data_IF_191610352051
#
_entry.id   IF_191610352051
#
_cell.length_a   1.000
_cell.length_b   1.000
_cell.length_c   1.000
_cell.angle_alpha   90.00
_cell.angle_beta   90.00
_cell.angle_gamma   90.00
#
_symmetry.space_group_name_H-M   'P 1'
#
loop_
_entity.id
_entity.type
_entity.pdbx_description
1 polymer ?
#
# COMPACT_ATOMS: atom_id res chain seq x y z
N UNK A 1 -16.62 22.90 -32.37
CA UNK A 1 -16.07 21.87 -31.40
C UNK A 1 -16.24 20.43 -31.53
N UNK A 2 -15.65 19.99 -32.39
CA UNK A 2 -15.96 18.39 -32.62
C UNK A 2 -15.15 17.75 -31.07
N UNK A 3 -16.05 17.10 -30.10
CA UNK A 3 -15.09 16.64 -29.45
C UNK A 3 -14.99 15.43 -29.53
N UNK A 4 -13.84 15.40 -30.08
CA UNK A 4 -13.24 14.06 -30.90
C UNK A 4 -13.90 12.83 -29.72
N UNK A 5 -14.60 11.86 -30.37
CA UNK A 5 -14.58 10.53 -29.75
C UNK A 5 -13.76 9.63 -29.63
N UNK A 6 -12.65 9.91 -29.78
CA UNK A 6 -11.37 9.29 -29.65
C UNK A 6 -12.05 8.17 -28.31
N UNK A 7 -12.33 6.18 -29.30
CA UNK A 7 -12.25 5.67 -28.35
C UNK A 7 -11.01 5.01 -27.03
N UNK A 8 -9.98 5.46 -27.85
CA UNK A 8 -8.77 5.40 -26.51
C UNK A 8 -8.44 6.23 -25.71
N UNK A 9 -9.03 7.06 -25.26
CA UNK A 9 -8.87 8.23 -24.05
C UNK A 9 -10.24 7.78 -23.59
N UNK A 10 -11.37 6.90 -23.91
CA UNK A 10 -12.10 6.98 -23.05
C UNK A 10 -11.78 5.17 -22.28
N UNK A 11 -10.78 4.20 -23.28
CA UNK A 11 -10.80 3.23 -22.31
C UNK A 11 -9.21 3.62 -21.29
N UNK A 12 -8.27 5.03 -21.43
CA UNK A 12 -7.53 5.33 -20.79
C UNK A 12 -7.79 5.81 -19.50
N UNK A 13 -9.03 6.24 -20.07
CA UNK A 13 -10.05 7.28 -18.56
C UNK A 13 -9.95 5.90 -17.66
N UNK A 14 -11.00 4.90 -18.19
CA UNK A 14 -11.72 3.88 -17.36
C UNK A 14 -10.34 2.75 -16.73
N UNK A 15 -9.68 2.76 -17.41
CA UNK A 15 -8.42 1.72 -16.67
C UNK A 15 -7.83 2.97 -15.54
N UNK A 16 -7.50 4.05 -16.04
CA UNK A 16 -7.04 5.17 -14.49
C UNK A 16 -7.78 4.84 -13.91
N UNK A 17 -9.01 5.05 -13.77
CA UNK A 17 -10.67 5.00 -13.04
C UNK A 17 -10.22 3.77 -11.67
N UNK A 18 -10.16 2.25 -12.70
CA UNK A 18 -9.66 1.23 -12.34
C UNK A 18 -8.86 1.39 -11.03
N UNK A 19 -7.49 1.85 -11.33
CA UNK A 19 -6.39 2.13 -10.70
C UNK A 19 -6.56 2.88 -9.66
N UNK A 20 -7.54 3.71 -9.56
CA UNK A 20 -7.48 5.04 -8.57
C UNK A 20 -8.47 4.33 -7.29
N UNK A 21 -9.44 3.68 -7.77
CA UNK A 21 -10.27 2.98 -7.15
C UNK A 21 -9.39 1.74 -6.27
N UNK A 22 -8.28 1.07 -6.87
CA UNK A 22 -8.09 -0.24 -6.54
C UNK A 22 -6.78 0.67 -5.11
N UNK A 23 -6.01 2.01 -5.44
CA UNK A 23 -5.62 2.52 -4.45
C UNK A 23 -6.47 2.65 -3.05
N UNK A 24 -7.51 3.18 -3.58
CA UNK A 24 -8.87 4.09 -2.59
C UNK A 24 -8.78 2.85 -1.80
N UNK A 25 -9.43 1.87 -1.85
CA UNK A 25 -10.03 0.61 -1.71
C UNK A 25 -8.60 0.21 -0.86
N UNK A 26 -7.16 0.03 -0.94
CA UNK A 26 -6.12 -0.38 -0.34
C UNK A 26 -6.11 0.59 0.60
N UNK A 27 -5.94 1.71 0.70
CA UNK A 27 -5.67 3.11 1.51
C UNK A 27 -6.86 2.84 2.53
N UNK A 28 -8.38 2.95 2.53
CA UNK A 28 -9.31 2.76 3.02
C UNK A 28 -9.09 1.27 3.96
N UNK A 29 -8.79 0.10 3.05
CA UNK A 29 -8.40 -1.19 4.15
C UNK A 29 -6.99 -0.74 5.12
N UNK A 30 -6.42 -0.19 4.81
CA UNK A 30 -5.02 0.23 5.55
C UNK A 30 -5.25 0.82 6.66
N UNK A 31 -6.87 1.76 6.52
CA UNK A 31 -6.57 2.45 7.93
C UNK A 31 -8.06 1.97 8.39
N UNK A 32 -8.75 0.58 8.57
CA UNK A 32 -9.26 -0.20 8.78
C UNK A 32 -8.40 -1.02 9.85
N UNK A 33 -7.20 -1.34 9.52
CA UNK A 33 -6.48 -2.36 9.80
C UNK A 33 -5.60 -2.01 10.96
N UNK A 34 -4.87 -0.60 10.86
CA UNK A 34 -4.41 0.72 11.64
C UNK A 34 -5.16 0.47 12.95
N UNK A 35 -6.58 0.99 12.78
CA UNK A 35 -7.32 1.08 13.99
C UNK A 35 -7.51 0.01 14.37
N UNK A 36 -7.61 -1.61 14.03
CA UNK A 36 -7.83 -2.61 14.34
C UNK A 36 -6.55 -3.01 15.34
N UNK A 37 -5.07 -2.55 14.78
CA UNK A 37 -3.80 -2.74 15.46
C UNK A 37 -4.11 -1.82 16.58
N UNK A 38 -4.56 -0.91 16.37
CA UNK A 38 -4.41 0.45 17.88
C UNK A 38 -5.49 -0.46 18.93
N UNK A 39 -6.40 -1.30 18.83
CA UNK A 39 -7.20 -1.68 19.32
C UNK A 39 -6.44 -3.04 20.17
N UNK A 40 -5.27 -3.60 19.46
CA UNK A 40 -4.60 -4.72 19.59
C UNK A 40 -3.40 -4.17 20.72
N UNK A 41 -2.73 -3.31 20.76
CA UNK A 41 -1.81 -2.90 21.35
C UNK A 41 -1.54 -2.92 23.10
N UNK A 42 -2.74 -2.57 23.10
CA UNK A 42 -2.72 -2.42 24.99
C UNK A 42 -2.74 -3.83 25.19
N UNK A 43 -2.75 -4.96 24.30
CA UNK A 43 -3.18 -6.25 25.33
C UNK A 43 -2.22 -7.60 24.53
N UNK A 44 -0.92 -6.67 23.28
CA UNK A 44 -0.29 -7.28 22.84
C UNK A 44 0.57 -8.48 23.29
N UNK A 45 1.19 -8.43 24.56
CA UNK A 45 1.65 -9.47 25.63
C UNK A 45 0.69 -10.65 25.47
N UNK A 46 -0.61 -10.51 25.90
CA UNK A 46 -1.74 -11.48 25.92
C UNK A 46 -2.86 -12.01 24.46
N UNK A 47 -1.88 -11.37 23.27
CA UNK A 47 -2.87 -12.60 22.23
C UNK A 47 -1.66 -13.12 21.80
N UNK A 48 -3.08 -14.62 21.18
CA UNK A 48 -2.24 -15.37 20.74
C UNK A 48 -1.86 -15.06 19.59
N UNK A 49 -0.51 -15.77 18.87
CA UNK A 49 0.57 -15.21 17.94
C UNK A 49 0.16 -15.38 16.68
N UNK A 50 -1.18 -16.04 16.53
CA UNK A 50 -1.53 -16.56 15.57
C UNK A 50 -2.68 -15.36 14.98
N UNK A 51 -3.25 -14.17 15.75
CA UNK A 51 -3.87 -13.37 15.59
C UNK A 51 -2.62 -12.15 15.30
N UNK A 52 -1.63 -11.92 15.98
CA UNK A 52 -0.23 -11.65 15.31
C UNK A 52 -0.50 -11.86 13.12
N UNK A 53 0.21 -12.53 13.93
CA UNK A 53 0.08 -13.34 12.08
C UNK A 53 -0.69 -13.22 11.22
N UNK A 54 -1.66 -13.55 11.49
CA UNK A 54 -2.86 -12.96 10.30
C UNK A 54 -3.07 -11.36 10.06
N UNK A 55 -3.18 -10.71 11.10
CA UNK A 55 -2.67 -9.34 10.90
C UNK A 55 -1.70 -8.89 9.52
N UNK A 56 -0.30 -9.28 10.10
CA UNK A 56 0.81 -9.31 8.90
C UNK A 56 0.48 -10.11 7.48
N UNK A 57 -0.67 -10.83 7.43
CA UNK A 57 -0.85 -11.64 6.46
C UNK A 57 -1.99 -10.02 5.57
N UNK A 58 -2.56 -10.08 6.32
CA UNK A 58 -4.00 -8.98 5.89
C UNK A 58 -3.30 -7.67 5.81
N UNK A 59 -1.90 -7.32 6.19
CA UNK A 59 -1.23 -5.96 5.77
C UNK A 59 -0.36 -6.01 4.62
N UNK A 60 0.02 -7.75 4.06
CA UNK A 60 0.56 -7.93 3.24
C UNK A 60 0.25 -7.96 2.12
N UNK A 61 -1.72 -8.26 1.97
CA UNK A 61 -2.51 -8.06 0.98
C UNK A 61 -2.83 -6.96 0.81
N UNK A 62 -2.76 -6.10 1.58
CA UNK A 62 -2.97 -4.77 0.98
C UNK A 62 -1.84 -3.92 0.16
N UNK A 63 -0.55 -4.44 0.96
CA UNK A 63 0.42 -3.95 0.23
C UNK A 63 0.48 -4.85 -1.43
N UNK A 64 0.01 -5.57 -1.59
CA UNK A 64 -0.27 -6.52 -3.16
C UNK A 64 -0.76 -5.86 -4.03
N UNK A 65 -1.64 -5.54 -3.32
CA UNK A 65 -3.17 -4.83 -4.21
C UNK A 65 -2.79 -3.62 -4.32
N UNK A 66 -2.10 -3.18 -3.65
CA UNK A 66 -1.42 -1.61 -3.87
C UNK A 66 -0.33 -1.70 -5.33
N UNK A 67 0.77 -2.56 -5.05
CA UNK A 67 1.55 -2.92 -5.96
C UNK A 67 1.29 -3.00 -7.55
N UNK A 68 0.10 -3.85 -7.44
CA UNK A 68 -0.61 -4.63 -8.40
C UNK A 68 -1.38 -3.38 -9.57
N UNK A 69 -1.95 -2.48 -8.38
CA UNK A 69 -2.08 -1.16 -9.31
C UNK A 69 -1.31 -0.67 -9.62
N UNK A 70 0.11 -0.16 -8.89
CA UNK A 70 0.99 0.62 -9.85
C UNK A 70 1.87 0.04 -11.05
N UNK A 71 1.55 -1.57 -10.79
CA UNK A 71 2.36 -2.50 -12.30
C UNK A 71 1.75 -2.38 -13.65
N UNK A 72 0.43 -2.20 -13.43
CA UNK A 72 -1.05 -1.89 -14.67
C UNK A 72 -1.02 -0.79 -15.05
N UNK A 73 -0.44 0.64 -14.07
CA UNK A 73 -1.12 1.78 -14.58
C UNK A 73 0.47 2.19 -15.39
N UNK A 74 1.66 1.82 -15.18
CA UNK A 74 2.64 2.01 -15.90
C UNK A 74 2.97 2.08 -17.40
N UNK A 75 2.01 1.44 -17.98
CA UNK A 75 1.81 1.29 -19.59
C UNK A 75 0.80 2.30 -19.78
N UNK A 76 -0.14 2.94 -18.83
CA UNK A 76 -0.63 4.11 -18.78
C UNK A 76 0.28 5.89 -19.42
N UNK A 77 1.17 5.40 -17.99
CA UNK A 77 1.74 6.82 -17.91
C UNK A 77 3.17 6.71 -18.73
N UNK A 78 3.28 5.28 -19.82
CA UNK A 78 4.27 6.13 -20.85
C UNK A 78 3.84 6.24 -21.72
N UNK A 79 2.64 6.51 -21.75
CA UNK A 79 1.59 6.83 -23.40
C UNK A 79 2.09 7.95 -23.46
N UNK A 80 2.37 8.68 -24.88
CA UNK A 80 2.16 9.96 -24.75
C UNK A 80 1.64 10.73 -25.63
N UNK A 81 0.19 9.74 -26.16
CA UNK A 81 -1.11 10.40 -26.24
C UNK A 81 -1.91 10.46 -24.95
N UNK A 82 -1.90 10.11 -24.09
CA UNK A 82 -2.19 10.33 -22.77
C UNK A 82 -1.93 11.26 -21.99
N UNK A 83 -0.17 11.39 -21.96
CA UNK A 83 0.53 12.41 -21.50
C UNK A 83 0.03 13.96 -22.06
N UNK A 84 -0.25 13.58 -23.60
CA UNK A 84 -0.43 15.20 -24.42
C UNK A 84 -1.97 15.63 -24.21
N UNK A 85 -3.24 14.78 -23.19
CA UNK A 85 -4.35 15.31 -22.70
C UNK A 85 -4.16 16.08 -21.88
N UNK A 86 -4.25 16.70 -21.28
CA UNK A 86 -4.12 17.61 -19.27
C UNK A 86 -5.57 16.83 -19.04
N UNK A 87 -6.43 16.49 -19.34
CA UNK A 87 -7.36 16.23 -17.98
C UNK A 87 -6.94 14.76 -18.00
N UNK A 88 -6.53 13.56 -18.38
CA UNK A 88 -6.03 12.73 -18.36
C UNK A 88 -4.56 13.22 -17.69
N UNK A 89 -3.58 13.88 -17.49
CA UNK A 89 -2.69 14.94 -16.66
C UNK A 89 -3.01 15.05 -15.40
N UNK A 90 -4.28 15.60 -15.54
CA UNK A 90 -4.78 15.69 -14.07
C UNK A 90 -5.29 14.43 -12.68
N UNK A 91 -5.62 13.50 -13.62
CA UNK A 91 -6.16 12.24 -13.32
C UNK A 91 -5.15 11.27 -13.11
N UNK A 92 -3.97 11.34 -14.03
CA UNK A 92 -2.61 10.99 -13.72
C UNK A 92 -1.96 11.39 -12.42
N UNK A 93 -1.79 12.71 -12.05
CA UNK A 93 -1.70 13.48 -10.63
C UNK A 93 -2.55 13.23 -9.63
N UNK A 94 -3.72 13.28 -9.68
CA UNK A 94 -4.03 13.15 -8.35
C UNK A 94 -4.17 11.32 -7.72
N UNK A 95 -3.99 10.58 -9.50
CA UNK A 95 -3.17 8.45 -8.69
C UNK A 95 -2.05 9.35 -7.90
N UNK A 96 -0.94 9.57 -8.79
CA UNK A 96 -0.27 9.86 -7.71
C UNK A 96 -0.45 10.41 -6.45
N UNK A 97 -0.72 11.01 -6.17
CA UNK A 97 -1.32 11.73 -4.56
C UNK A 97 -2.04 10.74 -3.72
N UNK A 98 -2.52 9.89 -4.87
CA UNK A 98 -3.54 8.88 -3.42
C UNK A 98 -2.13 8.50 -3.22
N UNK A 99 -1.65 7.53 -4.21
CA UNK A 99 -0.35 6.36 -3.66
C UNK A 99 0.69 7.19 -2.89
N UNK A 100 0.97 7.95 -2.98
CA UNK A 100 2.09 8.57 -2.20
C UNK A 100 1.64 8.75 -0.55
N UNK A 101 0.20 9.08 -0.74
CA UNK A 101 -0.64 9.31 0.83
C UNK A 101 -0.77 7.86 1.40
N UNK A 102 -1.02 6.70 0.28
CA UNK A 102 -1.14 5.33 0.92
C UNK A 102 0.38 4.89 1.35
N UNK A 103 1.23 4.77 0.41
CA UNK A 103 2.80 4.58 1.11
C UNK A 103 3.46 5.72 2.20
N UNK A 104 3.01 6.58 2.90
CA UNK A 104 3.92 7.37 3.87
C UNK A 104 3.29 6.76 4.41
N UNK A 105 1.45 6.25 4.61
CA UNK A 105 1.12 5.42 5.87
C UNK A 105 1.73 3.93 5.97
N UNK A 106 2.00 3.34 4.95
CA UNK A 106 3.12 2.24 4.60
C UNK A 106 3.84 2.53 6.07
N UNK A 107 4.75 3.15 5.39
CA UNK A 107 6.21 3.41 6.09
C UNK A 107 5.66 3.92 7.63
N UNK A 108 4.96 4.77 7.58
CA UNK A 108 4.70 5.00 9.54
C UNK A 108 4.15 3.41 10.03
N UNK A 109 3.40 2.88 9.03
CA UNK A 109 3.00 1.11 10.34
C UNK A 109 4.20 0.62 10.63
N UNK A 110 5.01 0.00 9.19
CA UNK A 110 5.97 -0.38 9.41
C UNK A 110 7.07 -0.53 10.09
N UNK A 111 7.53 1.14 10.73
CA UNK A 111 8.32 2.04 11.67
C UNK A 111 7.60 1.09 12.81
N UNK A 112 6.31 1.67 12.91
CA UNK A 112 5.60 1.08 14.31
C UNK A 112 5.38 -0.33 14.39
N UNK A 113 5.66 -1.06 13.33
CA UNK A 113 5.52 -2.72 13.69
C UNK A 113 7.25 -3.15 14.24
N UNK A 114 7.82 -2.23 13.67
CA UNK A 114 9.57 -2.59 13.99
C UNK A 114 9.82 -2.32 15.66
N UNK A 115 8.93 -1.36 16.00
CA UNK A 115 9.55 -0.79 17.35
C UNK A 115 8.33 -1.92 18.11
N UNK A 116 7.13 -2.09 17.85
CA UNK A 116 6.56 -2.70 18.78
C UNK A 116 7.13 -4.40 18.89
N UNK A 117 7.41 -4.94 17.58
CA UNK A 117 7.81 -6.15 17.72
C UNK A 117 9.13 -6.69 18.17
N UNK A 118 10.12 -5.30 19.04
CA UNK A 118 11.15 -5.47 19.75
C UNK A 118 10.63 -5.61 20.86
N UNK A 119 9.76 -4.27 21.50
CA UNK A 119 8.96 -4.72 22.85
C UNK A 119 8.45 -5.91 23.04
N UNK A 120 7.74 -6.46 22.19
CA UNK A 120 6.95 -7.75 22.22
C UNK A 120 7.57 -8.97 22.61
N UNK A 121 9.02 -9.31 21.57
CA UNK A 121 9.72 -9.94 21.73
C UNK A 121 10.62 -9.91 22.89
N UNK A 122 10.83 -8.78 23.40
CA UNK A 122 11.61 -8.77 24.83
C UNK A 122 10.87 -9.29 26.42
N UNK A 123 9.43 -8.91 25.87
CA UNK A 123 8.41 -8.42 27.68
C UNK A 123 7.20 -9.66 26.96
N UNK A 124 7.40 -10.19 26.05
CA UNK A 124 5.85 -11.30 25.93
C UNK A 124 6.50 -12.74 26.51
N UNK A 125 5.36 -13.24 26.64
CA UNK A 125 5.55 -14.54 27.46
C UNK A 125 5.01 -15.77 26.21
N UNK A 126 5.73 -15.56 25.36
CA UNK A 126 5.85 -16.06 23.87
C UNK A 126 6.82 -17.10 24.15
N UNK A 127 6.78 -18.32 23.45
CA UNK A 127 7.74 -19.36 23.66
C UNK A 127 8.75 -18.95 22.34
N UNK A 128 10.07 -19.27 22.27
CA UNK A 128 11.35 -18.77 21.24
C UNK A 128 11.11 -19.23 20.43
N UNK A 129 10.49 -20.05 19.65
CA UNK A 129 9.78 -20.84 18.29
C UNK A 129 9.27 -19.59 17.72
N UNK A 130 7.75 -18.81 18.45
CA UNK A 130 6.62 -18.41 18.21
C UNK A 130 7.39 -17.16 18.27
N UNK A 131 8.37 -16.73 18.81
CA UNK A 131 9.10 -15.45 18.56
C UNK A 131 9.97 -15.43 17.65
N UNK A 132 10.44 -16.28 17.13
CA UNK A 132 11.27 -16.60 15.73
C UNK A 132 10.39 -16.40 14.84
N UNK A 133 9.17 -17.24 14.44
CA UNK A 133 8.01 -17.06 13.23
C UNK A 133 7.88 -15.72 13.23
N UNK A 134 7.44 -15.10 14.24
CA UNK A 134 6.87 -13.72 14.42
C UNK A 134 8.13 -12.64 14.06
N UNK A 135 9.61 -13.08 14.39
CA UNK A 135 10.32 -11.94 13.72
C UNK A 135 10.37 -11.96 12.17
N UNK A 136 10.39 -13.57 11.65
CA UNK A 136 10.54 -13.57 10.24
C UNK A 136 9.38 -13.14 9.17
N UNK A 137 8.10 -13.16 9.93
CA UNK A 137 7.08 -12.88 9.53
C UNK A 137 7.24 -11.13 9.40
N UNK A 138 7.42 -10.49 10.28
CA UNK A 138 7.92 -9.15 9.97
C UNK A 138 9.04 -8.50 9.10
N UNK A 139 10.02 -9.00 9.38
CA UNK A 139 11.29 -8.92 8.19
C UNK A 139 10.90 -9.32 6.97
N UNK A 140 9.66 -10.21 6.76
CA UNK A 140 9.41 -10.74 5.30
C UNK A 140 8.49 -9.29 4.74
N UNK A 141 7.21 -8.81 6.30
CA UNK A 141 6.17 -7.79 5.63
C UNK A 141 7.26 -6.49 5.10
N UNK A 142 7.88 -5.78 6.27
CA UNK A 142 8.81 -4.90 6.10
C UNK A 142 9.64 -4.65 4.69
N UNK A 143 10.21 -5.90 4.25
CA UNK A 143 11.30 -5.94 3.19
C UNK A 143 10.00 -5.80 2.05
N UNK A 144 9.13 -6.51 2.04
CA UNK A 144 8.24 -5.84 0.62
C UNK A 144 7.78 -4.43 0.44
N UNK A 145 7.85 -3.80 1.35
CA UNK A 145 7.68 -1.92 1.45
C UNK A 145 8.83 -1.32 0.58
N UNK A 146 9.87 -2.17 0.75
CA UNK A 146 10.89 -1.27 0.32
C UNK A 146 11.21 -1.65 -1.08
N UNK A 147 10.06 -2.66 -1.82
CA UNK A 147 9.92 -2.90 -3.47
C UNK A 147 9.21 -1.95 -3.71
N UNK A 148 8.21 -1.33 -2.78
CA UNK A 148 7.32 -0.10 -3.36
C UNK A 148 7.34 0.97 -3.43
N UNK A 149 8.39 1.32 -2.41
CA UNK A 149 9.08 2.81 -2.63
C UNK A 149 10.11 3.44 -3.33
N UNK A 150 10.75 2.64 -4.60
CA UNK A 150 11.52 2.81 -5.22
C UNK A 150 11.42 3.61 -6.20
N UNK A 151 10.22 4.39 -6.56
CA UNK A 151 9.95 4.97 -7.95
C UNK A 151 9.87 6.70 -7.20
N UNK A 152 10.67 7.23 -7.99
CA UNK A 152 10.52 8.44 -7.85
C UNK A 152 9.31 9.20 -8.59
N UNK A 153 8.64 10.29 -7.84
CA UNK A 153 7.66 10.98 -8.60
C UNK A 153 8.03 11.86 -9.87
N UNK A 154 7.59 11.65 -11.00
CA UNK A 154 8.00 12.66 -11.92
C UNK A 154 8.03 14.04 -11.47
N UNK A 155 8.89 14.51 -11.62
CA UNK A 155 8.49 16.17 -11.63
C UNK A 155 7.96 16.69 -12.44
N UNK A 156 6.65 16.63 -12.92
CA UNK A 156 6.10 17.56 -13.59
C UNK A 156 6.48 18.84 -13.41
N UNK A 157 7.37 19.55 -14.77
CA UNK A 157 8.16 20.79 -15.07
C UNK A 157 6.51 21.37 -16.05
#
# INVERSE_FOLDING_TARGET
MIVSKNPEFAKYASDLARHQDAIRSANEDLIKLSQRFGRMMPRLQKLDPSAILNWFGLYNKIKDSAGKADEGISVLMDNELAAANPVLQLQISYYYSQRQRLYSKMEVMDDVLNGMMEDLLENGNFEETQKQEMRVALDATVEKSKQHHAQPMPVLA
#
